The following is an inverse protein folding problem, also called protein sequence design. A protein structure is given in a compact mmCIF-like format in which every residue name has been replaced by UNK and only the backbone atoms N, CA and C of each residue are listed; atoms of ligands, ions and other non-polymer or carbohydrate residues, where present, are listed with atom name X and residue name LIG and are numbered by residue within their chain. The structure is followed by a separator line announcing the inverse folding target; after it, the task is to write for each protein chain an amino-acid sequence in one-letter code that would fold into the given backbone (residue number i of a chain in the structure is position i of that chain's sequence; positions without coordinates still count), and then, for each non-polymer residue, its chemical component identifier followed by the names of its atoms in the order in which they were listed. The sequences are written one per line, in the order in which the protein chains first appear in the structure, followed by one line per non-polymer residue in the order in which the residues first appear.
data_IF_878031125368
#
_entry.id   IF_878031125368
#
_cell.length_a   1.000
_cell.length_b   1.000
_cell.length_c   1.000
_cell.angle_alpha   90.00
_cell.angle_beta   90.00
_cell.angle_gamma   90.00
#
_symmetry.space_group_name_H-M   'P 1'
#
loop_
_entity.id
_entity.type
_entity.pdbx_description
1 polymer ?
#
# COMPACT_ATOMS: atom_id res chain seq x y z
N UNK A 1 -8.56 11.08 -10.96
CA UNK A 1 -6.93 12.52 -10.13
C UNK A 1 -6.84 13.82 -10.58
N UNK A 2 -7.49 14.06 -11.77
CA UNK A 2 -7.17 16.11 -11.73
C UNK A 2 -8.40 16.66 -10.36
N UNK A 3 -9.42 16.16 -9.69
CA UNK A 3 -10.06 16.63 -9.04
C UNK A 3 -9.47 16.79 -7.40
N UNK A 4 -8.66 15.90 -7.14
CA UNK A 4 -7.66 15.58 -5.97
C UNK A 4 -7.04 16.50 -5.96
N UNK A 5 -6.10 17.54 -6.49
CA UNK A 5 -5.35 18.17 -6.72
C UNK A 5 -5.63 19.28 -6.34
N UNK A 6 -7.17 19.55 -6.87
CA UNK A 6 -7.93 21.08 -6.53
C UNK A 6 -8.17 21.54 -5.12
N UNK A 7 -8.67 20.04 -4.47
CA UNK A 7 -8.68 19.69 -3.04
C UNK A 7 -7.91 19.80 -2.50
N UNK A 8 -6.94 19.49 -2.65
CA UNK A 8 -5.06 19.54 -1.56
C UNK A 8 -4.50 20.64 -1.84
N UNK A 9 -4.39 21.82 -3.02
CA UNK A 9 -4.17 22.66 -3.11
C UNK A 9 -4.64 23.95 -2.46
N UNK A 10 -6.03 23.53 -2.56
CA UNK A 10 -6.70 24.61 -1.72
C UNK A 10 -6.86 24.43 -0.52
N UNK A 11 -6.81 23.41 0.50
CA UNK A 11 -6.15 23.17 1.78
C UNK A 11 -4.53 23.67 1.81
N UNK A 12 -3.54 23.57 0.91
CA UNK A 12 -2.13 24.11 1.15
C UNK A 12 -2.72 25.67 1.03
N UNK A 13 -3.11 26.19 0.57
CA UNK A 13 -3.62 27.66 0.13
C UNK A 13 -4.19 28.13 1.22
N UNK A 14 -5.15 28.02 2.16
CA UNK A 14 -5.68 27.88 3.61
C UNK A 14 -4.44 27.79 4.51
N UNK A 15 -3.85 27.31 4.58
CA UNK A 15 -3.00 26.40 5.72
C UNK A 15 -1.59 27.42 4.99
N UNK A 16 -1.54 27.85 4.25
CA UNK A 16 -0.40 28.83 3.93
C UNK A 16 -1.09 30.90 4.03
N UNK A 17 -2.02 30.98 4.51
CA UNK A 17 -2.65 31.99 4.49
C UNK A 17 -2.91 32.18 6.53
N UNK A 18 -3.48 31.21 7.02
CA UNK A 18 -3.06 30.85 8.24
C UNK A 18 -2.19 30.68 8.53
N UNK A 19 -0.95 29.76 8.57
CA UNK A 19 0.21 30.16 8.86
C UNK A 19 0.96 31.65 8.87
N UNK A 20 0.33 32.62 7.46
CA UNK A 20 0.93 33.90 7.52
C UNK A 20 0.15 34.85 8.26
N UNK A 21 -0.74 34.79 8.83
CA UNK A 21 -1.67 35.46 9.91
C UNK A 21 -1.18 35.13 11.10
N UNK A 22 -0.87 34.03 11.74
CA UNK A 22 0.15 33.45 12.89
C UNK A 22 1.38 33.62 13.12
N UNK A 23 2.20 33.87 12.40
CA UNK A 23 3.61 34.53 12.50
C UNK A 23 4.57 35.05 10.73
N UNK A 24 3.38 35.87 9.91
CA UNK A 24 4.04 36.25 9.02
C UNK A 24 4.40 35.20 8.01
N UNK A 25 5.80 35.96 6.88
CA UNK A 25 6.27 34.87 5.92
C UNK A 25 7.33 34.10 6.74
N UNK A 26 7.92 34.28 7.82
CA UNK A 26 8.64 33.33 7.98
C UNK A 26 8.02 32.19 9.07
N UNK A 27 6.99 31.86 9.32
CA UNK A 27 5.82 30.52 9.75
C UNK A 27 5.71 30.02 8.03
N UNK A 28 5.50 30.81 6.73
CA UNK A 28 5.41 30.24 5.98
C UNK A 28 6.49 29.39 4.97
N UNK A 29 7.63 30.07 5.73
CA UNK A 29 9.10 29.55 4.70
C UNK A 29 9.65 28.44 5.27
N UNK A 30 9.13 28.27 6.89
CA UNK A 30 9.64 27.28 7.88
C UNK A 30 8.58 25.91 7.47
N UNK A 31 7.31 26.74 7.05
CA UNK A 31 6.71 25.25 6.33
C UNK A 31 6.78 24.67 5.54
N UNK A 32 7.29 26.07 4.28
CA UNK A 32 7.94 25.17 3.04
C UNK A 32 9.16 24.30 2.83
N UNK A 33 10.23 25.06 3.71
CA UNK A 33 11.46 24.18 3.88
C UNK A 33 11.60 22.88 4.72
N UNK A 34 10.37 23.00 5.92
CA UNK A 34 10.15 21.25 6.51
C UNK A 34 9.48 20.52 5.44
N UNK A 35 8.16 21.14 4.57
CA UNK A 35 7.71 19.98 3.76
C UNK A 35 8.67 19.54 2.64
N UNK A 36 10.06 21.00 2.09
CA UNK A 36 10.79 19.95 0.84
C UNK A 36 11.76 19.20 1.44
N UNK A 37 12.32 19.41 2.59
CA UNK A 37 12.74 18.63 3.30
C UNK A 37 12.71 16.87 3.30
N UNK A 38 10.72 16.69 3.50
CA UNK A 38 10.35 15.59 3.68
C UNK A 38 9.75 15.36 2.37
N UNK A 39 9.86 15.92 1.75
CA UNK A 39 9.62 15.66 -0.42
C UNK A 39 11.46 15.10 -0.64
N UNK A 40 12.36 15.63 -0.53
CA UNK A 40 13.54 15.32 -0.94
C UNK A 40 13.80 13.71 0.10
N UNK A 41 13.25 13.91 1.32
CA UNK A 41 13.49 12.29 2.14
C UNK A 41 12.85 11.17 1.40
N UNK A 42 11.41 11.50 0.83
CA UNK A 42 10.10 10.65 0.24
C UNK A 42 10.92 10.01 -0.92
N UNK A 43 11.32 11.34 -2.04
CA UNK A 43 11.87 11.24 -3.62
C UNK A 43 12.58 9.78 -3.68
N UNK A 44 13.72 9.51 -3.01
CA UNK A 44 14.28 8.41 -3.30
C UNK A 44 13.14 7.11 -3.42
N UNK A 45 12.74 6.96 -2.28
CA UNK A 45 11.74 6.11 -1.90
C UNK A 45 10.53 5.73 -3.66
N UNK A 46 10.08 6.89 -3.75
CA UNK A 46 9.03 7.05 -5.21
C UNK A 46 9.86 6.32 -6.34
N UNK A 47 10.95 7.08 -6.65
CA UNK A 47 11.71 6.46 -7.38
C UNK A 47 12.25 5.62 -7.44
N UNK A 48 12.37 4.81 -6.36
CA UNK A 48 12.50 3.11 -6.68
C UNK A 48 11.49 1.79 -6.26
N UNK A 49 10.82 2.78 -5.59
CA UNK A 49 9.50 1.78 -6.07
C UNK A 49 8.51 1.72 -7.60
N UNK A 50 8.35 3.03 -8.69
CA UNK A 50 7.89 2.94 -9.38
C UNK A 50 8.73 2.48 -10.69
N UNK A 51 10.22 2.26 -10.20
CA UNK A 51 11.04 1.96 -11.15
C UNK A 51 11.13 -0.22 -10.80
N UNK A 52 10.90 -0.09 -9.71
CA UNK A 52 10.57 -1.70 -9.63
C UNK A 52 9.39 -2.14 -9.74
N UNK A 53 8.09 -1.60 -10.05
CA UNK A 53 7.15 -1.69 -10.13
C UNK A 53 6.89 -1.84 -11.88
N UNK A 54 7.93 -1.37 -12.56
CA UNK A 54 8.44 -1.04 -13.69
C UNK A 54 9.10 -2.41 -14.49
N UNK A 55 9.77 -2.20 -13.50
CA UNK A 55 10.43 -4.02 -14.00
C UNK A 55 9.63 -5.36 -13.63
N UNK A 56 8.59 -5.02 -12.91
CA UNK A 56 7.63 -6.27 -12.12
C UNK A 56 6.36 -5.91 -13.56
N UNK A 57 6.44 -5.51 -13.93
CA UNK A 57 5.92 -5.63 -15.55
C UNK A 57 6.51 -6.02 -16.37
N UNK A 58 7.33 -6.00 -16.38
CA UNK A 58 8.29 -7.18 -18.21
C UNK A 58 8.61 -8.63 -17.29
N UNK A 59 9.09 -8.17 -15.96
CA UNK A 59 9.64 -9.63 -14.85
C UNK A 59 8.61 -10.49 -14.60
N UNK A 60 7.52 -10.28 -14.72
CA UNK A 60 6.50 -11.07 -13.72
C UNK A 60 5.48 -11.71 -14.78
N UNK A 61 5.59 -13.03 -15.42
CA UNK A 61 4.87 -13.91 -16.34
C UNK A 61 3.58 -13.81 -16.33
N UNK A 62 2.35 -13.02 -17.15
CA UNK A 62 1.13 -13.09 -16.99
C UNK A 62 0.83 -14.30 -16.75
N UNK A 63 1.13 -15.54 -17.57
CA UNK A 63 1.04 -16.94 -17.26
C UNK A 63 0.98 -17.12 -15.49
N UNK A 64 1.96 -16.73 -15.09
CA UNK A 64 1.84 -17.24 -13.84
C UNK A 64 1.00 -16.71 -13.03
N UNK A 65 0.55 -15.25 -12.91
CA UNK A 65 0.17 -14.47 -12.41
C UNK A 65 -1.22 -14.72 -12.40
N UNK A 66 -1.80 -14.78 -13.65
CA UNK A 66 -3.18 -15.70 -14.03
C UNK A 66 -3.42 -17.11 -13.29
N UNK A 67 -2.16 -18.31 -13.55
CA UNK A 67 -2.62 -19.25 -12.86
C UNK A 67 -2.67 -19.48 -11.35
N UNK A 68 -1.98 -18.90 -10.54
CA UNK A 68 -1.53 -18.26 -9.14
C UNK A 68 -2.40 -17.44 -8.28
N UNK A 69 -2.58 -16.70 -8.84
CA UNK A 69 -3.53 -15.15 -8.40
C UNK A 69 -4.19 -15.17 -9.18
N UNK A 70 -4.57 -15.64 -10.47
CA UNK A 70 -5.97 -15.24 -11.27
C UNK A 70 -7.20 -15.19 -10.63
N UNK A 71 -8.32 -15.20 -11.55
CA UNK A 71 -9.91 -15.24 -11.11
C UNK A 71 -9.75 -17.14 -11.23
N UNK A 72 -10.39 -17.55 -10.21
CA UNK A 72 -10.28 -18.96 -10.08
C UNK A 72 -8.90 -19.40 -9.26
N UNK A 73 -8.16 -19.00 -8.78
CA UNK A 73 -7.14 -19.26 -8.10
C UNK A 73 -7.68 -19.63 -6.57
N UNK A 74 -8.24 -19.41 -6.25
CA UNK A 74 -9.53 -19.94 -4.94
C UNK A 74 -8.44 -19.43 -4.10
N UNK A 75 -8.44 -20.51 -2.39
CA UNK A 75 -7.49 -20.00 -1.79
C UNK A 75 -5.68 -20.10 -1.66
N UNK A 76 -5.11 -20.98 -2.57
CA UNK A 76 -4.13 -20.26 -3.29
C UNK A 76 -4.11 -19.36 -3.94
N UNK A 77 -4.31 -18.73 -4.62
CA UNK A 77 -3.79 -17.06 -4.61
C UNK A 77 -4.44 -16.43 -3.49
N UNK A 78 -5.12 -16.35 -2.51
CA UNK A 78 -5.58 -15.65 -1.39
C UNK A 78 -4.27 -15.51 -0.63
N UNK A 79 -3.38 -17.11 0.11
CA UNK A 79 -2.49 -17.19 0.43
C UNK A 79 -1.15 -16.26 -0.46
N UNK A 80 -1.25 -16.81 -1.89
CA UNK A 80 0.04 -16.22 -2.03
C UNK A 80 -0.25 -14.39 -2.11
N UNK A 81 -1.13 -13.93 -1.93
CA UNK A 81 -1.27 -12.46 -2.18
C UNK A 81 -1.30 -12.43 -0.74
N UNK A 82 -1.49 -12.67 0.17
CA UNK A 82 -1.02 -13.13 1.88
C UNK A 82 0.44 -12.40 1.88
N UNK A 83 0.79 -13.52 1.91
CA UNK A 83 2.48 -13.86 1.33
C UNK A 83 3.19 -12.84 0.95
N UNK A 84 3.11 -12.71 -0.30
CA UNK A 84 3.19 -11.19 -0.82
C UNK A 84 3.21 -9.64 -0.07
N UNK A 85 2.22 -9.86 0.05
CA UNK A 85 1.47 -8.21 0.84
C UNK A 85 2.50 -8.43 2.26
N UNK A 86 2.64 -9.22 3.00
CA UNK A 86 3.08 -9.77 4.29
C UNK A 86 5.06 -9.06 3.81
N UNK A 87 5.42 -10.11 2.52
CA UNK A 87 7.16 -9.99 3.11
C UNK A 87 7.52 -8.50 2.01
N UNK A 88 6.54 -7.74 1.17
CA UNK A 88 6.56 -6.73 0.47
C UNK A 88 7.18 -5.61 1.80
N UNK A 89 8.49 -4.89 1.49
CA UNK A 89 8.42 -3.69 2.05
C UNK A 89 8.08 -2.79 1.46
N UNK A 90 7.40 -1.39 2.08
CA UNK A 90 7.73 -0.15 1.79
C UNK A 90 6.00 0.18 2.23
N UNK A 91 6.20 1.63 1.35
CA UNK A 91 4.81 2.51 1.81
C UNK A 91 4.02 2.71 0.45
N UNK A 92 2.55 3.08 1.08
CA UNK A 92 1.96 3.30 -0.54
C UNK A 92 2.51 3.50 -1.88
N UNK A 93 3.17 4.29 -1.86
CA UNK A 93 4.49 4.14 -3.30
C UNK A 93 4.50 2.81 -4.13
N UNK A 94 4.81 1.76 -3.24
CA UNK A 94 5.47 0.79 -3.66
C UNK A 94 4.87 -0.27 -3.85
N UNK A 95 3.67 -0.35 -2.92
CA UNK A 95 2.61 -0.93 -2.61
C UNK A 95 1.68 -1.03 -4.26
N UNK A 96 0.99 -0.16 -4.40
CA UNK A 96 0.15 0.18 -4.84
C UNK A 96 0.54 -0.08 -6.83
N UNK A 97 1.62 0.01 -6.96
CA UNK A 97 2.33 -0.09 -8.39
C UNK A 97 2.37 -1.54 -8.92
N UNK A 98 2.78 -2.04 -8.10
CA UNK A 98 2.96 -3.49 -7.43
C UNK A 98 2.08 -4.34 -7.57
N UNK A 99 0.74 -3.81 -7.27
CA UNK A 99 -0.84 -3.83 -7.33
C UNK A 99 -1.19 -4.01 -8.88
N UNK A 100 -0.94 -2.75 -9.21
CA UNK A 100 -1.22 -2.19 -10.53
C UNK A 100 -0.83 -3.06 -11.75
N UNK A 101 0.60 -3.55 -11.24
CA UNK A 101 0.97 -4.57 -12.24
C UNK A 101 0.43 -6.26 -12.60
N UNK A 102 0.09 -6.02 -10.97
CA UNK A 102 -0.78 -7.70 -10.96
C UNK A 102 -1.79 -7.20 -11.69
N UNK A 103 -2.71 -6.77 -11.17
CA UNK A 103 -4.33 -6.64 -11.36
C UNK A 103 -4.36 -6.56 -13.34
N UNK A 104 -2.99 -5.96 -14.28
CA UNK A 104 -2.88 -5.94 -15.47
C UNK A 104 -2.34 -7.21 -15.98
N UNK A 105 -1.86 -7.84 -15.48
CA UNK A 105 -1.67 -9.26 -15.89
C UNK A 105 -2.59 -10.29 -15.43
N UNK A 106 -3.94 -9.63 -15.00
CA UNK A 106 -5.09 -10.62 -14.96
C UNK A 106 -4.97 -11.48 -13.35
N UNK A 107 -4.23 -10.87 -12.56
CA UNK A 107 -4.48 -11.08 -10.89
C UNK A 107 -6.14 -10.76 -10.60
N UNK A 108 -6.55 -11.32 -9.43
CA UNK A 108 -8.15 -11.72 -9.12
C UNK A 108 -8.30 -10.54 -8.19
N UNK A 109 -8.93 -9.84 -7.79
CA UNK A 109 -9.23 -9.05 -6.83
C UNK A 109 -9.56 -9.35 -5.69
N UNK A 110 -9.85 -10.56 -5.38
CA UNK A 110 -9.48 -12.06 -3.91
C UNK A 110 -8.20 -11.65 -3.47
N UNK A 111 -7.11 -12.12 -4.79
CA UNK A 111 -5.55 -12.21 -4.02
C UNK A 111 -5.32 -11.04 -3.93
N UNK A 112 -5.12 -9.94 -4.66
CA UNK A 112 -5.35 -8.20 -4.64
C UNK A 112 -5.52 -7.51 -2.86
N UNK A 113 -7.11 -8.12 -2.85
CA UNK A 113 -7.63 -7.96 -1.33
C UNK A 113 -6.42 -8.14 -0.34
N UNK A 114 -6.21 -9.81 -0.48
CA UNK A 114 -5.67 -10.15 0.68
C UNK A 114 -3.89 -9.69 0.85
N UNK A 115 -3.58 -9.81 -0.37
CA UNK A 115 -2.36 -8.82 -0.29
C UNK A 115 -2.56 -7.55 0.50
N UNK A 116 -3.19 -6.51 0.14
CA UNK A 116 -3.67 -5.27 0.78
C UNK A 116 -3.64 -5.33 2.31
N UNK A 117 -4.59 -6.29 2.88
CA UNK A 117 -5.14 -6.67 3.71
C UNK A 117 -3.60 -7.20 4.87
N UNK A 118 -2.85 -8.22 4.30
CA UNK A 118 -1.46 -8.44 4.69
C UNK A 118 -0.29 -7.60 5.10
N UNK A 119 -0.52 -6.81 3.70
CA UNK A 119 0.59 -5.60 4.05
C UNK A 119 0.18 -4.64 5.21
N UNK A 120 -0.91 -4.24 5.59
CA UNK A 120 -1.34 -3.80 6.36
C UNK A 120 -1.54 -4.15 7.93
N UNK A 121 -1.46 -5.72 8.21
CA UNK A 121 -1.69 -6.09 9.28
C UNK A 121 -0.63 -7.24 9.87
N UNK A 122 0.14 -7.86 8.63
CA UNK A 122 1.14 -8.66 9.13
C UNK A 122 2.34 -8.20 8.48
N UNK A 123 2.61 -6.87 7.61
CA UNK A 123 4.01 -6.30 7.23
C UNK A 123 4.81 -7.00 7.61
N UNK A 124 6.18 -7.66 7.52
CA UNK A 124 7.19 -8.23 8.19
C UNK A 124 8.46 -7.25 8.58
N UNK A 125 8.24 -6.10 7.69
CA UNK A 125 9.42 -4.75 8.06
C UNK A 125 8.96 -4.40 9.40
N UNK A 126 7.32 -4.11 9.12
CA UNK A 126 6.99 -3.34 10.21
C UNK A 126 7.10 -3.93 11.70
N UNK A 127 6.67 -5.49 11.64
CA UNK A 127 7.35 -6.21 12.59
C UNK A 127 8.27 -6.13 12.93
N UNK A 128 9.33 -6.69 12.38
CA UNK A 128 10.80 -6.78 12.59
C UNK A 128 11.54 -5.63 13.19
N UNK A 129 10.99 -3.79 12.49
CA UNK A 129 11.81 -3.27 12.90
C UNK A 129 11.26 -2.16 13.51
N UNK A 130 10.04 -2.11 14.33
CA UNK A 130 8.91 -1.41 14.57
C UNK A 130 7.95 -1.77 15.88
N UNK A 131 7.33 -3.32 15.09
CA UNK A 131 6.74 -3.60 16.70
C UNK A 131 7.58 -4.58 17.59
N UNK A 132 8.93 -4.94 17.12
CA UNK A 132 9.48 -5.84 18.03
C UNK A 132 9.95 -5.01 19.28
N UNK A 133 10.82 -3.74 18.43
CA UNK A 133 11.56 -2.99 19.51
C UNK A 133 10.97 -1.90 20.13
N UNK A 134 9.57 -1.49 19.57
CA UNK A 134 9.37 -0.32 20.65
C UNK A 134 7.46 -1.11 21.39
N UNK A 135 7.09 -2.12 21.47
CA UNK A 135 5.89 -2.94 22.19
C UNK A 135 6.37 -4.18 22.55
N UNK A 136 7.48 -4.76 22.09
CA UNK A 136 8.27 -6.08 22.33
C UNK A 136 7.45 -7.21 22.37
N UNK A 137 8.22 -8.49 22.36
CA UNK A 137 8.00 -9.51 21.52
C UNK A 137 6.27 -10.49 22.11
N UNK A 138 6.30 -9.97 23.49
CA UNK A 138 5.07 -10.94 23.85
C UNK A 138 3.79 -9.81 22.71
N UNK A 139 3.95 -8.96 22.75
CA UNK A 139 2.20 -7.86 22.19
C UNK A 139 2.06 -8.16 20.87
N UNK A 140 3.99 -7.89 20.28
CA UNK A 140 4.18 -7.79 19.02
C UNK A 140 3.36 -9.64 18.17
N UNK A 141 4.17 -10.51 18.96
CA UNK A 141 3.85 -11.75 18.30
C UNK A 141 1.92 -12.26 18.71
N UNK A 142 1.66 -11.92 19.80
CA UNK A 142 0.46 -11.77 19.69
C UNK A 142 -0.47 -11.31 18.95
N UNK A 143 -0.46 -10.05 18.17
CA UNK A 143 -1.10 -9.65 17.37
C UNK A 143 -0.87 -10.40 15.91
N UNK A 144 0.60 -10.47 15.66
CA UNK A 144 0.91 -11.15 14.63
C UNK A 144 -0.10 -12.44 14.28
N UNK A 145 -0.16 -13.33 15.64
CA UNK A 145 -0.60 -14.47 15.53
C UNK A 145 -2.00 -14.63 14.85
N UNK A 146 -2.99 -13.62 15.74
CA UNK A 146 -4.25 -13.14 15.74
C UNK A 146 -4.63 -13.05 14.49
N UNK A 147 -3.09 -12.03 13.89
CA UNK A 147 -3.79 -11.21 12.19
C UNK A 147 -3.74 -12.21 11.64
N UNK A 148 -3.32 -13.90 11.07
CA UNK A 148 -2.75 -14.32 10.12
C UNK A 148 -3.81 -14.67 9.57
N UNK A 149 -5.10 -14.94 9.80
CA UNK A 149 -6.57 -15.35 9.39
C UNK A 149 -6.83 -14.26 8.55
N UNK A 150 -7.25 -12.83 8.71
CA UNK A 150 -7.50 -12.41 8.49
C UNK A 150 -7.75 -11.43 6.99
N UNK A 151 -6.01 -11.47 6.89
CA UNK A 151 -5.45 -11.27 5.04
C UNK A 151 -6.22 -12.08 4.32
N UNK A 152 -6.45 -13.65 4.17
CA UNK A 152 -6.92 -14.69 3.81
C UNK A 152 -8.80 -14.19 3.16
N UNK A 153 -8.92 -14.02 4.82
CA UNK A 153 -10.76 -13.94 4.73
C UNK A 153 -11.11 -12.40 3.96
N UNK A 154 -10.29 -11.17 3.88
CA UNK A 154 -10.16 -10.45 3.34
C UNK A 154 -10.39 -10.37 1.95
N UNK A 155 -10.20 -11.62 1.54
CA UNK A 155 -9.51 -11.82 0.09
C UNK A 155 -10.78 -12.65 -0.11
N UNK A 156 -11.01 -13.66 0.37
CA UNK A 156 -12.45 -13.95 0.16
C UNK A 156 -13.11 -13.12 -0.20
N UNK A 157 -13.57 -12.50 0.69
CA UNK A 157 -14.66 -12.07 1.19
C UNK A 157 -15.11 -11.04 -0.55
N UNK A 158 -13.95 -10.14 -0.89
CA UNK A 158 -13.72 -9.14 -1.49
C UNK A 158 -13.41 -9.52 -3.06
N UNK A 159 -13.56 -11.04 -3.45
CA UNK A 159 -13.47 -11.33 -4.52
C UNK A 159 -14.69 -11.92 -4.68
N UNK A 160 -15.73 -12.58 -3.46
CA UNK A 160 -16.98 -12.72 -3.49
C UNK A 160 -17.85 -11.59 -3.61
N UNK A 161 -17.58 -10.51 -2.84
CA UNK A 161 -18.47 -8.95 -3.59
C UNK A 161 -17.86 -8.76 -4.72
N UNK A 162 -17.01 -8.50 -5.10
CA UNK A 162 -16.57 -8.08 -6.30
C UNK A 162 -17.58 -8.80 -7.58
N UNK A 163 -17.13 -10.31 -7.58
CA UNK A 163 -18.30 -11.25 -8.44
C UNK A 163 -19.97 -10.62 -8.45
N UNK A 164 -20.42 -10.67 -7.28
CA UNK A 164 -21.66 -10.48 -7.20
C UNK A 164 -21.97 -8.78 -7.97
N UNK A 165 -20.93 -7.76 -7.60
CA UNK A 165 -21.47 -6.54 -8.25
C UNK A 165 -21.10 -6.73 -9.62
N UNK A 166 -20.35 -7.27 -10.19
CA UNK A 166 -19.66 -7.46 -11.99
C UNK A 166 -20.37 -8.11 -12.72
N UNK A 167 -21.57 -9.24 -11.63
CA UNK A 167 -22.24 -10.04 -12.63
C UNK A 167 -23.64 -10.04 -12.79
N UNK A 168 -24.03 -8.74 -11.88
CA UNK A 168 -25.50 -8.40 -12.06
C UNK A 168 -25.63 -6.95 -12.85
#
# INVERSE_FOLDING_TARGET
MWRSWVIVGSLVVVCAVIAFHRGGMLRVQDALTSGGKLFLSVLPNLVLGFALAGFLTVLLPSEVIVQWMGRGSGWRGLFLGTLAGTLTPGGPFTHFPILASFLTKGAGVGPVCAYIAAWALLGLNRFLVWELPILGAQVAVVRIVVSLWVPPLVGWLGGGLYHMVTKG
#
